data_IF_550964587957
#
_entry.id   IF_550964587957
#
_cell.length_a   1.000
_cell.length_b   1.000
_cell.length_c   1.000
_cell.angle_alpha   90.00
_cell.angle_beta   90.00
_cell.angle_gamma   90.00
#
_symmetry.space_group_name_H-M   'P 1'
#
loop_
_entity.id
_entity.type
_entity.pdbx_description
1 polymer ?
#
# COMPACT_ATOMS: atom_id res chain seq x y z
N UNK A 1 10.75 25.39 1.99
CA UNK A 1 10.17 24.82 3.50
C UNK A 1 11.74 25.52 4.04
N UNK A 2 10.92 26.72 4.69
CA UNK A 2 12.08 27.73 5.12
C UNK A 2 12.49 27.70 7.07
N UNK A 3 13.25 26.35 7.95
CA UNK A 3 13.64 26.36 9.28
C UNK A 3 15.34 26.72 9.54
N UNK A 4 15.40 27.48 10.63
CA UNK A 4 16.64 28.34 11.19
C UNK A 4 18.09 27.09 11.04
N UNK A 5 17.72 25.69 10.66
CA UNK A 5 19.13 24.71 10.60
C UNK A 5 18.61 24.03 9.17
N UNK A 6 18.14 24.57 8.28
CA UNK A 6 18.40 24.14 7.31
C UNK A 6 19.83 23.53 6.71
N UNK A 7 20.35 24.35 6.68
CA UNK A 7 22.07 24.37 6.16
C UNK A 7 23.13 23.80 7.14
N UNK A 8 22.08 22.70 7.79
CA UNK A 8 23.29 22.02 8.96
C UNK A 8 23.02 20.56 9.04
N UNK A 9 24.06 19.94 9.83
CA UNK A 9 24.04 18.26 10.03
C UNK A 9 23.88 18.87 11.72
N UNK A 10 22.64 17.55 11.95
CA UNK A 10 22.38 17.66 13.44
C UNK A 10 23.41 16.18 14.04
N UNK A 11 24.26 16.63 14.81
CA UNK A 11 25.38 15.50 15.28
C UNK A 11 24.67 14.42 16.11
N UNK A 12 23.20 14.57 17.00
CA UNK A 12 22.71 13.87 18.34
C UNK A 12 22.35 12.89 17.53
N UNK A 13 22.52 11.78 18.42
CA UNK A 13 22.03 10.54 18.34
C UNK A 13 20.32 10.29 19.03
N UNK A 14 19.75 9.47 18.39
CA UNK A 14 18.27 9.54 19.15
C UNK A 14 18.00 8.48 20.35
N UNK A 15 19.30 7.27 20.44
CA UNK A 15 19.07 6.78 21.63
C UNK A 15 19.12 7.40 23.16
N UNK A 16 18.23 7.27 23.85
CA UNK A 16 18.53 7.33 25.64
C UNK A 16 19.20 6.74 26.41
N UNK A 17 19.73 5.37 25.85
CA UNK A 17 20.06 4.29 26.39
C UNK A 17 21.81 4.68 26.63
N UNK A 18 22.45 5.71 25.69
CA UNK A 18 23.84 6.27 26.28
C UNK A 18 23.66 7.83 26.64
N UNK A 19 22.90 8.51 27.03
CA UNK A 19 22.74 9.66 27.94
C UNK A 19 21.67 9.84 29.13
N UNK A 20 22.31 10.85 30.09
CA UNK A 20 21.36 10.98 31.69
C UNK A 20 20.20 12.00 30.84
N UNK A 21 19.08 11.47 31.43
CA UNK A 21 18.00 12.51 30.97
C UNK A 21 17.99 14.09 30.77
N UNK A 22 18.96 14.66 31.96
CA UNK A 22 19.55 16.17 31.27
C UNK A 22 20.42 16.69 30.41
N UNK A 23 21.07 15.61 29.69
CA UNK A 23 21.57 15.34 28.02
C UNK A 23 20.77 15.29 26.75
N UNK A 24 19.43 15.35 27.10
CA UNK A 24 18.48 15.69 25.72
C UNK A 24 17.93 17.24 25.92
N UNK A 25 19.60 18.21 25.95
CA UNK A 25 19.36 19.48 25.62
C UNK A 25 18.53 19.77 25.04
N UNK A 26 18.21 21.22 24.92
CA UNK A 26 17.90 21.96 23.30
C UNK A 26 19.18 22.17 22.55
N UNK A 27 20.36 22.21 23.16
CA UNK A 27 21.51 22.58 23.01
C UNK A 27 22.65 21.46 22.28
N UNK A 28 21.74 20.68 21.46
CA UNK A 28 22.54 19.62 20.64
C UNK A 28 23.13 20.43 19.28
N UNK A 29 24.73 19.85 19.27
CA UNK A 29 25.54 20.62 18.27
C UNK A 29 25.13 20.64 16.57
N UNK A 30 24.59 21.28 16.15
CA UNK A 30 24.09 21.52 14.84
C UNK A 30 25.82 22.15 14.27
N UNK A 31 26.17 21.11 13.43
CA UNK A 31 27.27 21.70 12.50
C UNK A 31 26.71 22.37 11.26
N UNK A 32 27.47 23.82 11.31
CA UNK A 32 26.62 24.42 9.87
C UNK A 32 27.32 24.04 8.33
N UNK A 33 26.95 23.85 7.55
CA UNK A 33 27.62 23.01 6.45
C UNK A 33 28.62 24.29 5.62
N UNK A 34 28.93 25.31 5.58
CA UNK A 34 29.92 26.24 4.68
C UNK A 34 31.00 26.19 5.97
N UNK A 35 30.85 26.81 7.41
CA UNK A 35 31.87 26.70 8.38
C UNK A 35 32.43 25.87 8.69
N UNK A 36 31.43 24.68 8.97
CA UNK A 36 32.16 23.26 10.05
C UNK A 36 32.06 22.24 8.84
N UNK A 37 32.79 22.31 7.65
CA UNK A 37 32.86 21.47 6.45
C UNK A 37 33.68 20.44 6.68
N UNK A 38 35.12 20.86 7.56
CA UNK A 38 35.71 19.51 7.55
C UNK A 38 35.12 18.96 8.86
N UNK A 39 34.94 19.20 9.51
CA UNK A 39 34.00 18.41 10.86
C UNK A 39 33.08 17.35 10.55
N UNK A 40 31.93 18.23 9.35
CA UNK A 40 31.07 17.25 8.77
C UNK A 40 31.34 16.24 7.99
N UNK A 41 32.70 16.50 7.02
CA UNK A 41 33.62 15.51 6.40
C UNK A 41 34.15 14.31 7.16
N UNK A 42 34.21 14.28 8.24
CA UNK A 42 34.98 14.03 9.14
C UNK A 42 34.29 12.91 9.60
N UNK A 43 32.92 13.74 10.27
CA UNK A 43 31.62 13.22 10.47
C UNK A 43 31.15 11.79 9.78
N UNK A 44 30.90 11.89 8.58
CA UNK A 44 30.07 10.91 8.00
C UNK A 44 31.02 10.39 6.88
N UNK A 45 32.09 10.53 6.83
CA UNK A 45 32.95 9.74 6.67
C UNK A 45 32.79 8.54 6.87
N UNK A 46 33.20 7.35 6.17
CA UNK A 46 33.24 5.80 6.39
C UNK A 46 33.53 5.63 7.66
N UNK A 47 32.73 4.87 8.15
CA UNK A 47 33.01 3.88 10.18
C UNK A 47 33.22 2.61 9.85
N UNK A 48 34.36 1.84 10.48
CA UNK A 48 34.46 0.79 10.54
C UNK A 48 33.30 0.06 11.11
N UNK A 49 32.94 -1.00 10.37
CA UNK A 49 31.65 -1.96 11.60
C UNK A 49 32.44 -2.80 12.27
N UNK A 50 32.15 -3.13 13.24
CA UNK A 50 32.70 -4.35 14.58
C UNK A 50 31.88 -5.23 15.39
N UNK A 51 32.47 -6.45 15.52
CA UNK A 51 31.54 -7.36 16.02
C UNK A 51 30.74 -7.76 15.23
N UNK A 52 31.32 -8.16 13.46
CA UNK A 52 30.21 -8.79 12.96
C UNK A 52 30.23 -10.19 13.55
N UNK A 53 28.66 -10.52 13.19
CA UNK A 53 28.31 -11.99 12.91
C UNK A 53 27.13 -12.31 11.89
N UNK A 54 27.62 -13.80 11.47
CA UNK A 54 26.70 -14.08 10.82
C UNK A 54 25.56 -15.06 11.87
N UNK A 55 24.81 -14.70 11.26
CA UNK A 55 23.20 -15.81 11.01
C UNK A 55 22.83 -16.71 10.89
N UNK A 56 22.93 -18.16 10.50
CA UNK A 56 22.10 -18.96 9.71
C UNK A 56 21.69 -20.38 10.24
N UNK A 57 21.63 -21.07 9.29
CA UNK A 57 21.04 -22.50 9.71
C UNK A 57 22.12 -23.28 10.61
N UNK A 58 23.38 -23.47 10.59
CA UNK A 58 24.55 -23.59 11.11
C UNK A 58 24.81 -22.61 12.79
N UNK A 59 23.95 -21.83 12.77
CA UNK A 59 24.25 -20.99 13.76
C UNK A 59 24.57 -19.87 13.74
N UNK A 60 25.59 -19.43 14.98
CA UNK A 60 26.10 -18.06 15.08
C UNK A 60 27.65 -18.11 14.90
N UNK A 61 28.30 -17.39 13.83
CA UNK A 61 29.71 -17.00 13.78
C UNK A 61 29.99 -15.61 13.91
N UNK A 62 31.25 -15.21 14.33
CA UNK A 62 31.91 -14.22 13.96
C UNK A 62 32.52 -14.55 12.51
N UNK A 63 32.44 -12.50 12.11
CA UNK A 63 32.84 -12.94 10.61
C UNK A 63 33.49 -11.20 10.45
N UNK A 64 34.82 -11.45 9.48
CA UNK A 64 35.61 -10.61 9.05
C UNK A 64 35.08 -9.61 7.94
N UNK A 65 34.11 -9.96 7.13
CA UNK A 65 33.54 -9.28 6.25
C UNK A 65 32.28 -10.16 5.79
N UNK A 66 31.10 -9.56 5.39
CA UNK A 66 29.45 -9.79 4.85
C UNK A 66 29.49 -9.87 3.22
N UNK A 67 28.72 -10.71 2.80
CA UNK A 67 28.68 -10.89 1.31
C UNK A 67 27.76 -9.72 0.90
N UNK A 68 27.85 -9.30 -0.40
CA UNK A 68 26.46 -7.95 -1.14
C UNK A 68 24.99 -8.64 -0.62
N UNK A 69 24.92 -10.22 -0.92
CA UNK A 69 23.55 -10.78 -0.63
C UNK A 69 22.99 -11.43 0.70
N UNK A 70 24.43 -10.84 1.51
CA UNK A 70 23.36 -11.22 2.93
C UNK A 70 22.81 -10.02 3.43
N UNK A 71 21.70 -10.26 4.15
CA UNK A 71 21.25 -9.43 4.60
C UNK A 71 21.44 -8.92 6.09
N UNK A 72 21.39 -7.26 6.12
CA UNK A 72 22.19 -6.71 7.28
C UNK A 72 21.17 -5.87 8.56
N UNK A 73 21.69 -6.53 9.21
CA UNK A 73 21.54 -5.08 10.55
C UNK A 73 22.45 -4.32 11.31
N UNK A 74 22.34 -2.99 11.02
CA UNK A 74 23.59 -2.59 11.48
C UNK A 74 23.19 -1.90 13.29
N UNK A 75 23.96 -2.10 14.20
CA UNK A 75 23.48 -1.08 15.64
C UNK A 75 24.75 -0.17 15.33
N UNK A 76 23.65 0.95 15.69
CA UNK A 76 24.54 2.32 15.59
C UNK A 76 22.93 3.62 15.12
N UNK A 77 24.27 4.86 14.77
CA UNK A 77 23.59 6.18 14.42
C UNK A 77 23.33 5.78 12.96
N UNK A 78 22.00 6.00 12.45
CA UNK A 78 21.73 5.69 11.56
C UNK A 78 22.12 6.09 10.10
N UNK A 79 22.25 8.07 10.70
CA UNK A 79 22.87 8.97 9.51
C UNK A 79 24.37 8.24 9.21
N UNK A 80 25.00 7.56 10.32
CA UNK A 80 26.59 7.32 10.38
C UNK A 80 26.75 5.86 9.11
N UNK A 81 25.94 5.08 9.57
CA UNK A 81 25.42 4.00 9.00
C UNK A 81 25.12 4.05 7.56
N UNK A 82 24.41 4.59 7.18
CA UNK A 82 23.60 4.76 5.99
C UNK A 82 25.22 5.78 4.84
N UNK A 83 26.17 6.66 5.74
CA UNK A 83 26.81 7.18 4.86
C UNK A 83 28.39 6.05 4.98
N UNK A 84 28.15 5.06 6.05
CA UNK A 84 28.97 4.06 5.85
C UNK A 84 28.66 3.02 4.70
N UNK A 85 27.54 2.50 4.59
CA UNK A 85 26.99 1.62 3.35
C UNK A 85 27.15 1.95 2.45
N UNK A 86 27.00 3.34 1.80
CA UNK A 86 26.36 4.23 0.71
C UNK A 86 27.02 3.32 -0.51
N UNK A 87 28.75 3.48 -0.77
CA UNK A 87 29.16 2.94 -1.71
C UNK A 87 28.92 1.99 -2.22
N UNK A 88 28.31 1.02 -1.40
CA UNK A 88 28.03 -0.31 -1.91
C UNK A 88 26.70 -0.58 -2.19
N UNK A 89 25.73 0.09 -1.65
CA UNK A 89 24.32 0.09 -1.82
C UNK A 89 23.63 1.38 -2.35
N UNK A 90 24.16 2.44 -3.00
CA UNK A 90 23.63 3.51 -3.66
C UNK A 90 22.92 3.03 -4.75
N UNK A 91 21.96 3.53 -5.11
CA UNK A 91 21.23 2.78 -6.32
C UNK A 91 20.50 1.56 -6.62
N UNK A 92 20.58 0.90 -5.55
CA UNK A 92 20.17 -0.39 -5.53
C UNK A 92 19.27 -0.85 -4.72
N UNK A 93 18.70 0.32 -3.98
CA UNK A 93 17.62 -0.26 -2.55
C UNK A 93 16.10 -0.07 -3.72
N UNK A 94 15.41 -0.84 -4.02
CA UNK A 94 13.65 -0.77 -4.53
C UNK A 94 13.07 -0.27 -3.45
N UNK A 95 13.05 -0.29 -2.09
CA UNK A 95 12.09 -0.38 -1.07
C UNK A 95 12.45 0.61 -0.05
N UNK A 96 12.88 2.08 0.12
CA UNK A 96 12.86 2.93 1.52
C UNK A 96 11.31 2.40 2.19
N UNK A 97 11.35 2.12 3.58
CA UNK A 97 9.79 2.13 4.71
C UNK A 97 10.64 2.73 5.83
N UNK A 98 10.59 3.65 6.19
CA UNK A 98 10.43 4.13 7.54
C UNK A 98 9.56 4.54 8.69
N UNK A 99 9.79 4.43 9.59
CA UNK A 99 8.71 4.77 10.90
C UNK A 99 9.89 5.74 12.09
N UNK A 100 9.90 6.75 11.78
CA UNK A 100 10.49 7.66 11.97
C UNK A 100 9.78 8.24 13.61
N UNK A 101 10.71 8.99 14.80
CA UNK A 101 9.54 9.39 15.59
C UNK A 101 8.78 10.31 14.96
N UNK A 102 7.30 10.70 15.93
CA UNK A 102 6.55 11.46 15.37
C UNK A 102 6.76 12.88 16.20
N UNK A 103 7.28 13.41 17.04
CA UNK A 103 7.54 14.29 17.57
C UNK A 103 6.35 14.72 18.47
N UNK A 104 5.89 13.53 18.89
CA UNK A 104 4.39 13.84 19.64
C UNK A 104 4.84 14.18 21.05
N UNK A 105 6.40 14.27 21.65
CA UNK A 105 6.51 14.96 23.16
C UNK A 105 5.92 14.05 24.13
N UNK A 106 5.75 12.54 23.35
CA UNK A 106 5.59 11.51 24.68
C UNK A 106 6.66 10.96 25.30
N UNK A 107 7.04 10.94 26.18
CA UNK A 107 7.91 10.32 27.58
C UNK A 107 8.13 8.93 27.41
N UNK A 108 7.27 8.20 27.40
CA UNK A 108 7.17 7.12 27.40
C UNK A 108 8.11 5.73 26.36
N UNK A 109 8.45 6.89 24.99
CA UNK A 109 9.72 6.17 24.05
C UNK A 109 11.02 5.86 24.34
N UNK A 110 11.81 4.84 24.03
CA UNK A 110 13.23 4.90 24.55
C UNK A 110 14.15 5.56 23.67
N UNK A 111 13.45 6.39 22.81
CA UNK A 111 14.51 7.29 21.78
C UNK A 111 13.28 9.04 22.00
N UNK A 112 14.13 10.18 21.61
CA UNK A 112 13.88 11.36 21.98
C UNK A 112 12.72 11.22 20.74
N UNK A 113 11.31 11.74 21.41
CA UNK A 113 10.33 12.47 20.35
C UNK A 113 9.54 13.65 20.79
N UNK A 114 10.92 14.70 21.80
CA UNK A 114 10.39 15.90 21.92
C UNK A 114 11.69 16.97 21.53
N UNK A 115 11.35 17.12 20.47
CA UNK A 115 12.04 18.11 19.53
C UNK A 115 11.58 19.40 19.22
N UNK A 116 12.33 20.46 19.32
CA UNK A 116 11.13 21.24 17.94
C UNK A 116 11.43 21.34 16.55
N UNK A 117 10.85 21.79 16.18
CA UNK A 117 10.27 21.29 14.93
C UNK A 117 11.17 21.60 13.76
N UNK A 118 11.88 22.47 13.33
CA UNK A 118 13.15 23.07 13.34
C UNK A 118 14.06 21.58 13.37
N UNK A 119 14.65 21.34 14.44
CA UNK A 119 15.67 20.37 14.89
C UNK A 119 15.30 18.77 14.01
N UNK A 120 14.09 19.03 14.61
CA UNK A 120 13.24 17.44 13.59
C UNK A 120 13.31 17.39 12.03
N UNK A 121 13.44 18.69 11.70
CA UNK A 121 12.92 18.63 10.46
C UNK A 121 14.76 18.88 9.59
N UNK A 122 15.48 19.28 10.67
CA UNK A 122 16.64 19.04 10.03
C UNK A 122 17.46 17.38 9.98
N UNK A 123 17.21 16.85 11.21
CA UNK A 123 17.27 15.32 11.58
C UNK A 123 17.22 14.41 10.25
N UNK A 124 15.43 15.08 9.81
CA UNK A 124 14.60 14.01 8.69
C UNK A 124 15.77 14.69 7.64
N UNK A 125 16.05 16.13 7.31
CA UNK A 125 16.45 16.12 5.83
C UNK A 125 17.84 15.39 5.58
N UNK A 126 18.68 15.53 6.76
CA UNK A 126 20.37 14.44 6.67
C UNK A 126 20.01 13.10 6.30
N UNK A 127 19.05 13.00 6.31
CA UNK A 127 18.69 11.13 6.77
C UNK A 127 18.08 10.78 5.55
N UNK A 128 16.94 11.95 4.91
CA UNK A 128 16.38 11.62 3.67
C UNK A 128 17.10 12.17 2.49
N UNK A 129 18.35 12.91 2.77
CA UNK A 129 19.19 12.85 1.24
C UNK A 129 19.59 12.04 0.88
N UNK A 130 20.53 11.66 2.03
CA UNK A 130 21.14 10.66 2.08
C UNK A 130 20.61 9.11 1.95
N UNK A 131 19.40 8.72 1.95
CA UNK A 131 18.15 8.04 1.93
C UNK A 131 18.13 7.87 0.14
N UNK A 132 17.72 9.04 -0.31
CA UNK A 132 17.37 9.11 -1.48
C UNK A 132 18.40 8.51 -2.71
N UNK A 133 19.62 8.85 -2.24
CA UNK A 133 20.77 8.20 -3.01
C UNK A 133 20.80 6.80 -2.95
N UNK A 134 20.06 6.10 -2.11
CA UNK A 134 20.24 4.51 -1.81
C UNK A 134 19.03 4.17 -3.15
N UNK A 135 17.91 5.02 -3.67
CA UNK A 135 16.88 4.46 -4.13
C UNK A 135 17.14 3.71 -5.66
N UNK A 136 17.47 2.99 -6.24
CA UNK A 136 17.23 2.39 -7.67
C UNK A 136 16.33 3.43 -8.45
N UNK A 137 16.14 3.58 -10.11
CA UNK A 137 15.84 4.54 -10.48
C UNK A 137 13.93 4.50 -10.25
N UNK A 138 13.61 2.98 -10.48
CA UNK A 138 12.73 2.49 -10.41
C UNK A 138 11.54 2.28 -8.56
N UNK A 139 12.59 3.05 -7.77
CA UNK A 139 12.34 2.24 -6.65
C UNK A 139 11.46 3.43 -5.85
N UNK A 140 11.29 3.31 -4.43
CA UNK A 140 10.21 4.27 -4.06
C UNK A 140 10.72 4.54 -2.20
N UNK A 141 10.35 5.30 -2.01
CA UNK A 141 10.26 5.35 -0.19
C UNK A 141 8.81 6.22 0.37
N UNK A 142 8.78 4.85 1.60
CA UNK A 142 7.63 5.31 2.06
C UNK A 142 7.78 5.74 4.02
N UNK A 143 7.79 7.18 4.12
CA UNK A 143 7.66 7.68 5.58
C UNK A 143 6.25 7.49 6.20
N UNK A 144 6.07 6.71 7.21
CA UNK A 144 5.00 6.68 8.22
C UNK A 144 5.16 7.88 9.50
N UNK A 145 3.74 8.45 9.82
CA UNK A 145 4.00 9.47 10.36
C UNK A 145 2.29 9.80 11.05
N UNK A 146 2.50 10.57 11.88
CA UNK A 146 0.79 11.26 12.77
C UNK A 146 0.96 12.18 11.89
N UNK A 147 -0.45 12.83 12.60
CA UNK A 147 -0.48 15.02 11.96
C UNK A 147 0.14 15.93 12.74
N UNK A 148 0.86 15.36 13.86
CA UNK A 148 2.10 16.57 14.43
C UNK A 148 2.88 16.72 13.35
N UNK A 149 3.63 16.37 12.53
CA UNK A 149 4.82 16.59 11.39
C UNK A 149 4.30 15.79 10.10
N UNK A 150 3.09 15.18 9.71
CA UNK A 150 2.76 15.25 8.29
C UNK A 150 3.00 16.46 7.49
N UNK A 151 2.24 17.68 7.82
CA UNK A 151 2.69 18.81 6.62
C UNK A 151 3.48 19.41 6.55
N UNK A 152 4.48 19.01 7.36
CA UNK A 152 6.12 19.80 7.57
C UNK A 152 7.09 18.52 6.47
N UNK A 153 7.05 17.85 6.73
CA UNK A 153 7.53 16.34 6.19
C UNK A 153 7.28 16.35 5.00
N UNK A 154 5.66 16.44 4.62
CA UNK A 154 4.98 16.74 3.04
C UNK A 154 6.21 17.38 2.05
N UNK A 155 6.58 18.64 2.30
CA UNK A 155 6.73 19.98 1.73
C UNK A 155 8.73 19.84 2.28
N UNK A 156 9.17 18.96 3.48
CA UNK A 156 10.39 19.17 3.11
C UNK A 156 10.65 17.75 2.21
N UNK A 157 10.41 16.65 2.00
CA UNK A 157 10.00 15.59 0.75
C UNK A 157 9.94 16.43 -0.46
N UNK A 158 8.69 17.14 -0.70
CA UNK A 158 9.19 17.62 -1.64
C UNK A 158 10.30 18.35 -2.37
N UNK A 159 11.02 19.13 -1.62
CA UNK A 159 12.09 19.61 -1.81
C UNK A 159 13.17 19.24 -2.33
N UNK A 160 12.95 17.39 -1.47
CA UNK A 160 14.33 16.25 -1.21
C UNK A 160 14.12 15.45 -2.19
N UNK A 161 13.16 15.06 -3.17
CA UNK A 161 12.44 14.05 -3.87
C UNK A 161 11.75 15.24 -5.44
N UNK A 162 11.82 15.74 -5.09
CA UNK A 162 11.24 16.04 -6.02
C UNK A 162 9.33 16.50 -6.15
N UNK A 163 8.31 17.47 -6.25
CA UNK A 163 7.08 17.06 -5.66
C UNK A 163 6.47 16.10 -7.16
N UNK A 164 6.56 16.36 -8.23
CA UNK A 164 6.60 15.19 -9.72
C UNK A 164 6.87 13.98 -9.07
N UNK A 165 7.63 13.38 -8.40
CA UNK A 165 7.49 12.06 -7.48
C UNK A 165 7.00 11.80 -6.52
N UNK A 166 5.89 12.69 -6.32
CA UNK A 166 4.63 12.13 -5.04
C UNK A 166 3.86 11.59 -5.91
N UNK A 167 3.47 10.46 -5.13
CA UNK A 167 2.56 8.97 -5.73
C UNK A 167 1.17 9.27 -5.11
N UNK A 168 1.51 9.41 -3.48
CA UNK A 168 0.37 9.47 -2.47
C UNK A 168 0.65 9.86 -1.28
N UNK A 169 -0.64 9.83 -0.78
CA UNK A 169 -0.85 10.10 0.73
C UNK A 169 -1.41 9.02 1.26
N UNK A 170 -1.01 8.10 1.85
CA UNK A 170 -2.05 6.93 2.32
C UNK A 170 -2.47 7.18 3.90
N UNK A 171 -3.63 6.68 4.01
CA UNK A 171 -3.85 7.44 5.76
C UNK A 171 -4.07 5.43 5.70
N UNK A 172 -4.06 5.85 7.11
CA UNK A 172 -3.77 3.81 7.95
C UNK A 172 -4.78 4.48 9.02
N UNK A 173 -5.68 3.71 9.14
CA UNK A 173 -6.35 3.63 10.40
C UNK A 173 -5.40 2.68 11.55
N UNK A 174 -5.07 3.69 12.29
CA UNK A 174 -4.17 2.72 13.21
C UNK A 174 -4.68 3.34 14.44
N UNK A 175 -5.80 3.51 15.02
CA UNK A 175 -6.02 3.52 16.46
C UNK A 175 -8.25 3.38 16.46
N UNK A 176 -8.42 2.13 17.16
CA UNK A 176 -9.70 1.85 17.56
C UNK A 176 -10.40 2.98 18.64
N UNK A 177 -11.22 4.02 17.90
CA UNK A 177 -11.89 4.66 19.39
C UNK A 177 -12.54 4.30 20.57
N UNK A 178 -11.86 4.33 21.42
CA UNK A 178 -12.60 4.04 23.10
C UNK A 178 -13.72 5.06 23.19
N UNK A 179 -14.68 4.84 24.15
CA UNK A 179 -15.30 5.60 24.11
C UNK A 179 -15.47 6.78 25.45
N UNK A 180 -13.86 6.47 26.08
CA UNK A 180 -13.84 7.22 27.03
C UNK A 180 -11.93 7.49 26.58
N UNK A 181 -11.74 8.90 26.30
CA UNK A 181 -10.52 9.61 25.85
C UNK A 181 -10.93 10.64 26.71
N UNK A 182 -9.39 11.50 26.44
CA UNK A 182 -8.97 12.61 27.73
C UNK A 182 -9.42 13.95 26.25
N UNK A 183 -10.01 14.27 24.98
CA UNK A 183 -10.24 14.82 24.81
C UNK A 183 -11.62 15.47 24.45
N UNK A 184 -12.18 14.79 25.20
CA UNK A 184 -13.92 15.54 25.44
C UNK A 184 -13.91 16.82 25.12
N UNK A 185 -14.71 17.28 24.15
CA UNK A 185 -15.57 18.38 23.94
C UNK A 185 -14.04 19.54 23.07
N UNK A 186 -12.64 19.07 23.40
CA UNK A 186 -12.18 20.23 22.47
C UNK A 186 -11.53 19.96 21.25
N UNK A 187 -11.18 18.57 20.78
CA UNK A 187 -11.03 18.09 19.59
C UNK A 187 -11.46 16.63 19.24
N UNK A 188 -11.55 16.52 17.96
CA UNK A 188 -12.13 15.06 17.61
C UNK A 188 -10.16 14.27 17.97
N UNK A 189 -10.54 12.94 18.21
CA UNK A 189 -9.78 11.54 18.38
C UNK A 189 -9.08 11.35 17.46
N UNK A 190 -7.81 11.49 17.45
CA UNK A 190 -6.82 10.98 16.24
C UNK A 190 -6.63 9.33 16.44
N UNK A 191 -7.46 9.46 14.90
CA UNK A 191 -7.47 7.33 14.50
C UNK A 191 -6.18 6.74 13.43
N UNK A 192 -6.07 8.13 12.73
CA UNK A 192 -5.28 7.82 11.92
C UNK A 192 -3.62 8.01 12.03
N UNK A 193 -2.94 7.75 11.41
CA UNK A 193 -1.58 7.77 10.88
C UNK A 193 -1.53 7.75 9.27
N UNK A 194 -0.65 8.53 8.95
CA UNK A 194 -0.35 8.92 7.51
C UNK A 194 1.34 8.00 6.84
N UNK A 195 1.18 8.22 5.39
CA UNK A 195 2.09 7.36 4.71
C UNK A 195 2.54 8.08 3.94
N UNK A 196 3.50 8.87 3.72
CA UNK A 196 3.93 9.75 2.60
C UNK A 196 5.03 8.58 1.58
N UNK A 197 4.46 8.77 0.00
CA UNK A 197 4.88 7.53 -0.77
C UNK A 197 5.44 8.61 -1.82
N UNK A 198 6.93 8.55 -2.30
CA UNK A 198 7.77 9.20 -3.51
C UNK A 198 8.44 8.14 -3.79
N UNK A 199 8.31 8.44 -4.96
CA UNK A 199 9.07 7.52 -6.29
C UNK A 199 11.04 8.03 -6.12
N UNK A 200 11.87 7.19 -6.94
CA UNK A 200 12.60 8.14 -6.99
C UNK A 200 12.69 8.54 -8.44
N UNK A 201 12.09 8.12 -9.62
CA UNK A 201 11.92 8.69 -10.90
C UNK A 201 10.47 8.10 -11.19
N UNK A 202 9.59 9.55 -11.46
CA UNK A 202 8.39 9.78 -11.59
C UNK A 202 7.49 8.36 -13.00
N UNK A 203 8.77 8.62 -14.09
CA UNK A 203 8.57 8.18 -15.13
C UNK A 203 8.99 6.03 -15.27
N UNK A 204 10.07 5.87 -14.33
CA UNK A 204 10.32 4.48 -14.07
C UNK A 204 9.90 4.00 -13.11
N UNK A 205 8.74 4.36 -12.11
CA UNK A 205 8.06 3.46 -11.03
C UNK A 205 6.61 3.46 -11.37
N UNK A 206 6.46 1.96 -11.05
CA UNK A 206 5.25 1.37 -11.14
C UNK A 206 4.79 0.55 -10.15
N UNK A 207 3.66 0.50 -9.41
CA UNK A 207 2.96 -0.23 -8.22
C UNK A 207 2.97 -1.83 -9.02
N UNK A 208 3.20 -2.89 -7.94
CA UNK A 208 3.42 -3.89 -8.58
C UNK A 208 2.10 -4.33 -8.31
N UNK A 209 0.90 -4.16 -7.67
CA UNK A 209 -0.06 -4.71 -7.27
C UNK A 209 -0.83 -3.20 -6.30
N UNK A 210 -2.28 -3.66 -6.90
CA UNK A 210 -3.32 -3.02 -6.21
C UNK A 210 -4.23 -3.73 -5.18
N UNK A 211 -3.45 -2.47 -3.84
CA UNK A 211 -3.92 -2.94 -2.56
C UNK A 211 -5.80 -3.57 -2.83
N UNK A 212 -6.06 -4.49 -1.79
CA UNK A 212 -7.11 -4.76 -2.08
C UNK A 212 -7.84 -5.38 -0.65
N UNK A 213 -8.59 -4.76 -0.55
CA UNK A 213 -9.81 -5.07 1.13
C UNK A 213 -10.57 -6.52 0.94
N UNK A 214 -10.31 -7.28 1.60
CA UNK A 214 -11.80 -8.55 1.13
C UNK A 214 -12.62 -9.06 2.45
N UNK A 215 -13.97 -8.89 2.06
CA UNK A 215 -14.42 -9.07 3.34
C UNK A 215 -16.14 -9.78 2.65
N UNK A 216 -16.00 -11.25 3.33
CA UNK A 216 -17.01 -11.73 3.20
C UNK A 216 -18.64 -11.36 2.67
N UNK A 217 -18.57 -12.00 1.93
CA UNK A 217 -19.92 -11.42 0.95
C UNK A 217 -21.70 -11.26 1.75
N UNK A 218 -21.36 -12.01 2.58
CA UNK A 218 -23.50 -12.74 3.12
C UNK A 218 -23.01 -11.84 4.07
N UNK A 219 -21.96 -11.06 4.93
CA UNK A 219 -21.74 -9.95 6.25
C UNK A 219 -22.05 -8.59 5.72
N UNK A 220 -21.10 -8.19 4.19
CA UNK A 220 -21.25 -7.33 3.67
C UNK A 220 -22.38 -6.76 3.32
N UNK A 221 -24.00 -7.85 2.71
CA UNK A 221 -24.95 -7.55 2.40
C UNK A 221 -25.37 -7.34 3.63
N UNK A 222 -25.46 -7.64 4.52
CA UNK A 222 -26.30 -7.78 5.75
C UNK A 222 -26.06 -6.10 6.80
N UNK A 223 -24.65 -5.98 6.54
CA UNK A 223 -24.19 -4.77 7.11
C UNK A 223 -24.76 -3.53 5.96
N UNK A 224 -24.66 -3.76 4.59
CA UNK A 224 -25.46 -2.69 3.73
C UNK A 224 -27.12 -2.58 4.15
N UNK A 225 -27.68 -3.89 4.38
CA UNK A 225 -29.21 -3.85 4.63
C UNK A 225 -29.60 -3.15 5.75
N UNK A 226 -28.87 -3.45 7.22
CA UNK A 226 -28.73 -2.80 8.45
C UNK A 226 -28.54 -1.35 7.80
N UNK A 227 -27.86 -0.53 7.28
CA UNK A 227 -27.12 0.69 7.03
C UNK A 227 -28.78 1.43 6.04
N UNK A 228 -29.69 0.65 5.35
CA UNK A 228 -30.73 0.64 4.18
C UNK A 228 -29.91 1.34 2.83
N UNK A 229 -29.01 0.42 2.74
CA UNK A 229 -28.34 0.45 1.24
C UNK A 229 -28.67 -0.56 0.32
N UNK A 230 -29.20 -0.34 -0.65
CA UNK A 230 -29.16 -1.51 -1.70
C UNK A 230 -27.85 -1.97 -2.15
N UNK A 231 -28.51 -3.15 -1.85
CA UNK A 231 -27.21 -4.20 -2.84
C UNK A 231 -27.66 -4.57 -3.85
N UNK A 232 -26.75 -4.19 -5.01
CA UNK A 232 -26.33 -3.70 -6.52
C UNK A 232 -26.74 -5.35 -7.12
N UNK A 233 -25.98 -6.41 -6.94
CA UNK A 233 -25.98 -7.47 -7.74
C UNK A 233 -27.09 -9.03 -6.86
N UNK A 234 -28.19 -8.09 -7.84
CA UNK A 234 -29.41 -9.12 -7.11
C UNK A 234 -30.03 -9.52 -8.55
N UNK A 235 -29.70 -9.45 -9.83
CA UNK A 235 -29.83 -10.04 -11.13
C UNK A 235 -29.35 -11.32 -11.19
N UNK A 236 -30.19 -12.27 -11.50
CA UNK A 236 -29.52 -13.36 -12.36
C UNK A 236 -29.51 -14.37 -13.92
N UNK A 237 -28.77 -14.52 -14.56
CA UNK A 237 -29.09 -14.91 -16.42
C UNK A 237 -28.89 -16.34 -15.88
N UNK A 238 -30.36 -16.73 -15.90
CA UNK A 238 -30.79 -18.14 -15.43
C UNK A 238 -30.03 -18.83 -17.13
N UNK A 239 -30.65 -18.24 -18.17
CA UNK A 239 -30.47 -18.85 -19.96
C UNK A 239 -29.85 -17.72 -20.32
N UNK A 240 -29.00 -17.75 -21.06
CA UNK A 240 -28.71 -16.76 -22.16
C UNK A 240 -29.67 -16.62 -23.47
N UNK A 241 -30.23 -17.62 -24.17
CA UNK A 241 -31.14 -17.96 -25.13
C UNK A 241 -30.48 -18.20 -26.31
N UNK A 242 -31.23 -17.63 -27.09
CA UNK A 242 -30.69 -18.21 -28.74
C UNK A 242 -29.54 -17.05 -29.09
N UNK A 243 -28.31 -17.26 -29.41
CA UNK A 243 -27.47 -15.91 -29.65
C UNK A 243 -27.44 -15.82 -31.59
N UNK A 244 -27.98 -14.98 -31.90
CA UNK A 244 -28.18 -14.53 -33.44
C UNK A 244 -27.06 -12.99 -33.80
N UNK A 245 -26.47 -13.83 -34.58
CA UNK A 245 -25.23 -12.84 -35.42
C UNK A 245 -26.37 -11.81 -36.06
N UNK A 246 -25.63 -10.69 -35.49
CA UNK A 246 -26.22 -8.96 -36.45
C UNK A 246 -25.09 -8.78 -37.18
N UNK A 247 -24.08 -8.31 -37.06
CA UNK A 247 -23.12 -8.23 -37.87
C UNK A 247 -21.46 -7.71 -37.04
N UNK A 248 -20.70 -7.01 -38.01
CA UNK A 248 -19.15 -7.02 -37.38
C UNK A 248 -18.97 -5.10 -37.70
N UNK A 249 -18.69 -4.71 -36.98
CA UNK A 249 -17.77 -3.51 -36.99
C UNK A 249 -16.13 -3.60 -36.72
N UNK A 250 -15.90 -2.07 -36.62
CA UNK A 250 -13.87 -2.55 -35.89
C UNK A 250 -13.84 -1.42 -34.64
N UNK A 251 -13.22 -1.55 -34.06
CA UNK A 251 -12.84 -0.79 -33.06
C UNK A 251 -11.92 -0.04 -33.89
N UNK A 252 -11.14 1.31 -32.67
CA UNK A 252 -10.27 2.26 -32.85
C UNK A 252 -8.75 2.04 -33.73
N UNK A 253 -8.00 0.58 -33.01
CA UNK A 253 -7.68 0.02 -34.03
C UNK A 253 -7.50 -0.65 -35.48
N UNK A 254 -8.90 -0.72 -35.82
CA UNK A 254 -9.35 -1.89 -37.00
C UNK A 254 -9.52 -3.48 -36.47
N UNK A 255 -8.86 -3.78 -35.01
CA UNK A 255 -9.96 -5.08 -35.23
C UNK A 255 -11.38 -5.33 -35.21
N UNK A 256 -12.13 -6.47 -35.23
CA UNK A 256 -13.11 -6.80 -35.86
C UNK A 256 -14.00 -6.63 -34.51
N UNK A 257 -15.28 -6.46 -34.25
CA UNK A 257 -16.32 -6.70 -33.00
C UNK A 257 -17.58 -6.90 -33.56
N UNK A 258 -17.58 -8.42 -33.35
CA UNK A 258 -18.81 -9.05 -33.67
C UNK A 258 -19.89 -8.71 -32.63
N UNK A 259 -21.21 -8.58 -33.39
CA UNK A 259 -22.12 -8.22 -32.77
C UNK A 259 -23.64 -9.22 -32.30
N UNK A 260 -23.65 -9.26 -31.73
CA UNK A 260 -25.46 -10.30 -31.56
C UNK A 260 -26.06 -9.93 -30.72
N UNK A 261 -27.42 -10.73 -30.92
CA UNK A 261 -28.18 -10.14 -29.97
C UNK A 261 -29.32 -11.82 -29.26
N UNK A 262 -29.93 -11.74 -28.22
CA UNK A 262 -29.84 -12.65 -27.34
C UNK A 262 -31.47 -12.57 -27.28
N UNK A 263 -32.47 -13.53 -27.90
CA UNK A 263 -33.41 -13.76 -27.50
C UNK A 263 -33.99 -15.27 -26.56
N UNK A 264 -35.30 -14.62 -26.11
CA UNK A 264 -35.41 -15.74 -25.37
C UNK A 264 -34.59 -16.08 -23.89
N UNK A 265 -33.84 -14.77 -23.24
CA UNK A 265 -33.51 -14.55 -22.29
C UNK A 265 -34.09 -14.78 -20.71
N UNK A 266 -33.77 -15.80 -19.91
CA UNK A 266 -34.51 -15.77 -18.83
C UNK A 266 -33.24 -14.65 -17.41
N UNK A 267 -34.18 -13.88 -17.05
CA UNK A 267 -33.49 -13.19 -15.75
C UNK A 267 -34.42 -13.52 -14.70
N UNK A 268 -33.62 -13.64 -13.55
CA UNK A 268 -34.75 -13.75 -12.08
C UNK A 268 -33.34 -12.70 -11.14
N UNK A 269 -34.89 -12.51 -9.85
CA UNK A 269 -34.14 -11.99 -8.82
C UNK A 269 -33.48 -13.39 -8.35
N UNK A 270 -32.10 -13.07 -7.50
CA UNK A 270 -31.87 -13.70 -6.46
C UNK A 270 -32.53 -14.23 -5.33
N UNK A 271 -33.07 -13.85 -5.12
CA UNK A 271 -33.90 -14.00 -3.74
C UNK A 271 -35.29 -14.87 -4.54
N UNK A 272 -35.80 -14.92 -5.61
CA UNK A 272 -36.56 -15.60 -5.76
C UNK A 272 -36.36 -16.48 -6.51
N UNK A 273 -35.07 -16.97 -7.38
CA UNK A 273 -34.16 -17.87 -7.43
C UNK A 273 -34.20 -18.87 -5.92
N UNK A 274 -33.53 -18.06 -5.00
CA UNK A 274 -33.55 -18.55 -3.67
C UNK A 274 -34.46 -19.70 -3.05
N UNK A 275 -35.94 -19.07 -3.23
CA UNK A 275 -36.97 -19.56 -2.90
C UNK A 275 -37.39 -20.93 -3.70
N UNK A 276 -37.34 -20.41 -4.67
CA UNK A 276 -37.75 -21.54 -5.60
C UNK A 276 -36.59 -22.68 -6.17
N UNK A 277 -35.61 -22.28 -6.24
CA UNK A 277 -34.48 -23.90 -5.66
C UNK A 277 -33.50 -23.66 -4.95
N UNK A 278 -34.08 -23.23 -3.85
CA UNK A 278 -32.57 -23.61 -2.83
C UNK A 278 -33.27 -23.71 -1.58
N UNK A 279 -34.68 -23.61 -1.12
CA UNK A 279 -35.40 -23.45 -0.31
C UNK A 279 -35.21 -22.30 0.77
N UNK A 280 -35.10 -21.67 0.13
CA UNK A 280 -34.73 -19.98 0.41
C UNK A 280 -33.24 -19.63 1.00
N UNK A 281 -31.77 -20.49 0.77
CA UNK A 281 -30.93 -20.55 1.26
C UNK A 281 -30.10 -19.45 0.07
N UNK A 282 -30.24 -18.29 0.67
CA UNK A 282 -29.38 -17.20 -0.46
C UNK A 282 -28.34 -17.58 -0.05
N UNK A 283 -27.60 -17.78 0.93
CA UNK A 283 -25.76 -17.75 0.59
C UNK A 283 -25.44 -19.10 0.00
N UNK A 284 -26.39 -20.16 -0.32
CA UNK A 284 -25.79 -21.20 -1.51
C UNK A 284 -26.72 -20.57 -2.94
N UNK A 285 -27.83 -20.09 -2.89
CA UNK A 285 -28.02 -19.16 -4.21
C UNK A 285 -26.82 -18.44 -4.67
N UNK A 286 -26.15 -17.76 -4.02
CA UNK A 286 -25.12 -16.78 -4.40
C UNK A 286 -23.94 -17.56 -4.84
N UNK A 287 -23.56 -18.40 -4.15
CA UNK A 287 -22.33 -19.24 -3.98
C UNK A 287 -22.92 -20.05 -5.58
N UNK A 288 -23.72 -20.80 -6.21
CA UNK A 288 -24.15 -21.34 -6.95
C UNK A 288 -23.89 -21.01 -8.15
N UNK A 289 -24.45 -19.60 -8.15
CA UNK A 289 -24.48 -19.13 -9.11
C UNK A 289 -23.53 -17.56 -9.72
N UNK A 290 -22.31 -17.73 -8.63
CA UNK A 290 -21.79 -16.36 -8.85
C UNK A 290 -21.48 -15.63 -10.19
N UNK A 291 -20.93 -16.63 -11.42
CA UNK A 291 -20.77 -16.13 -12.57
C UNK A 291 -21.89 -15.90 -13.21
N UNK A 292 -23.06 -15.73 -12.85
CA UNK A 292 -24.14 -15.56 -13.66
C UNK A 292 -25.07 -14.15 -13.14
N UNK A 293 -24.86 -13.66 -11.84
CA UNK A 293 -24.83 -12.67 -10.63
C UNK A 293 -24.59 -11.36 -11.87
N UNK A 294 -25.47 -10.35 -11.67
CA UNK A 294 -24.69 -9.24 -12.54
C UNK A 294 -25.48 -8.04 -12.20
N UNK A 295 -24.90 -6.71 -12.22
CA UNK A 295 -25.60 -5.28 -12.28
C UNK A 295 -24.97 -4.65 -13.55
N UNK A 296 -25.78 -3.96 -13.84
CA UNK A 296 -25.75 -3.07 -15.22
C UNK A 296 -24.86 -1.58 -14.98
N UNK A 297 -23.55 -1.15 -15.61
CA UNK A 297 -23.37 -0.11 -15.67
C UNK A 297 -23.52 1.18 -16.95
N UNK A 298 -22.97 2.47 -17.35
CA UNK A 298 -23.32 3.28 -17.50
C UNK A 298 -21.70 3.62 -17.97
N UNK A 299 -21.22 2.12 -18.20
CA UNK A 299 -19.23 2.63 -18.89
C UNK A 299 -19.24 3.30 -19.74
N UNK A 300 -18.77 4.49 -19.47
CA UNK A 300 -18.36 5.49 -20.53
C UNK A 300 -16.80 4.82 -21.66
N UNK A 301 -17.19 3.90 -22.90
CA UNK A 301 -15.93 3.53 -23.31
C UNK A 301 -16.22 3.77 -24.83
N UNK A 302 -15.19 3.89 -25.63
CA UNK A 302 -15.08 4.03 -27.22
C UNK A 302 -15.77 2.90 -27.95
N UNK A 303 -15.20 2.04 -27.18
CA UNK A 303 -16.37 0.27 -27.65
C UNK A 303 -17.88 0.85 -27.77
N UNK A 304 -18.31 0.87 -26.32
CA UNK A 304 -19.64 1.19 -26.06
C UNK A 304 -20.40 1.85 -27.04
N UNK A 305 -20.04 3.24 -27.58
CA UNK A 305 -20.13 4.75 -28.71
C UNK A 305 -20.38 3.87 -29.48
N UNK A 306 -19.70 3.55 -30.46
CA UNK A 306 -19.49 2.26 -31.43
C UNK A 306 -20.80 1.27 -31.13
N UNK A 307 -20.82 0.63 -30.61
CA UNK A 307 -22.13 -0.53 -30.31
C UNK A 307 -23.27 0.15 -30.63
N UNK A 308 -23.30 0.88 -29.88
CA UNK A 308 -24.69 1.94 -29.52
C UNK A 308 -25.40 2.57 -30.94
N UNK A 309 -24.20 2.85 -31.65
CA UNK A 309 -24.71 3.68 -32.92
C UNK A 309 -24.77 2.56 -33.97
N UNK A 310 -24.13 1.41 -34.34
CA UNK A 310 -23.97 -0.04 -34.83
C UNK A 310 -25.08 -0.77 -34.68
N UNK A 311 -25.22 -1.37 -33.71
CA UNK A 311 -26.31 -1.85 -33.31
C UNK A 311 -27.58 -1.76 -33.26
N UNK A 312 -28.37 -2.26 -34.14
CA UNK A 312 -29.93 -2.04 -34.50
C UNK A 312 -30.51 -3.49 -34.04
N UNK A 313 -31.06 -3.52 -32.69
CA UNK A 313 -31.59 -4.85 -32.17
C UNK A 313 -32.60 -4.07 -30.74
N UNK A 314 -33.73 -4.47 -31.33
CA UNK A 314 -34.75 -4.54 -30.06
C UNK A 314 -34.48 -5.42 -29.14
N UNK A 315 -33.78 -6.37 -28.77
CA UNK A 315 -33.51 -7.68 -28.04
C UNK A 315 -33.27 -6.31 -26.58
N UNK A 316 -33.60 -7.32 -24.92
CA UNK A 316 -32.91 -6.41 -24.34
C UNK A 316 -31.72 -7.29 -24.02
N UNK A 317 -31.19 -8.28 -24.23
CA UNK A 317 -29.78 -8.67 -24.13
C UNK A 317 -29.14 -8.85 -25.54
N UNK A 318 -28.10 -8.08 -25.55
CA UNK A 318 -27.12 -8.25 -26.88
C UNK A 318 -25.64 -8.21 -26.13
N UNK A 319 -24.96 -9.00 -27.24
CA UNK A 319 -23.84 -9.02 -26.63
C UNK A 319 -22.67 -8.68 -27.63
N UNK A 320 -21.62 -8.61 -27.59
CA UNK A 320 -20.17 -8.24 -28.32
C UNK A 320 -19.22 -9.06 -27.91
N UNK A 321 -18.20 -9.79 -28.82
CA UNK A 321 -17.06 -10.40 -29.18
C UNK A 321 -16.08 -9.38 -29.43
N UNK A 322 -14.85 -9.35 -28.80
CA UNK A 322 -13.86 -8.53 -29.39
C UNK A 322 -12.48 -8.90 -28.49
N UNK A 323 -11.16 -8.58 -29.06
CA UNK A 323 -9.92 -8.89 -28.26
C UNK A 323 -9.49 -7.56 -27.99
N UNK A 324 -9.03 -7.24 -26.83
CA UNK A 324 -9.02 -6.62 -25.92
C UNK A 324 -7.39 -5.78 -26.40
N UNK A 325 -6.55 -5.05 -26.26
CA UNK A 325 -5.57 -4.43 -26.75
C UNK A 325 -4.61 -4.24 -25.96
N UNK A 326 -5.22 -3.78 -24.43
CA UNK A 326 -4.54 -3.56 -23.13
C UNK A 326 -5.39 -4.18 -22.20
N UNK A 327 -5.20 -3.88 -21.02
CA UNK A 327 -5.70 -4.28 -19.67
C UNK A 327 -5.78 -6.41 -19.52
N UNK A 328 -6.22 -7.03 -18.62
CA UNK A 328 -6.37 -8.20 -17.93
C UNK A 328 -6.71 -9.24 -18.99
N UNK A 329 -7.44 -8.71 -19.96
CA UNK A 329 -7.71 -9.84 -21.05
C UNK A 329 -6.98 -9.57 -22.44
N UNK A 330 -5.58 -8.90 -22.55
CA UNK A 330 -5.13 -8.62 -23.65
C UNK A 330 -5.15 -9.65 -24.63
N UNK A 331 -5.15 -9.26 -25.87
CA UNK A 331 -5.46 -10.65 -26.89
C UNK A 331 -5.88 -11.94 -26.08
N UNK A 332 -7.27 -11.68 -26.10
CA UNK A 332 -8.13 -12.93 -25.86
C UNK A 332 -8.88 -12.37 -26.26
N UNK A 333 -10.02 -13.25 -26.93
CA UNK A 333 -11.15 -12.80 -27.01
C UNK A 333 -12.23 -12.80 -25.35
N UNK A 334 -13.04 -11.39 -25.48
CA UNK A 334 -13.59 -11.10 -24.56
C UNK A 334 -15.03 -11.04 -24.85
N UNK A 335 -15.62 -11.62 -24.09
CA UNK A 335 -17.30 -11.10 -24.61
C UNK A 335 -17.77 -10.49 -23.47
N UNK A 336 -18.93 -9.01 -24.14
CA UNK A 336 -19.03 -8.10 -23.54
C UNK A 336 -20.86 -8.11 -23.39
N UNK A 337 -21.53 -8.19 -22.55
CA UNK A 337 -23.21 -8.09 -22.62
C UNK A 337 -23.58 -6.95 -22.22
N UNK A 338 -24.72 -6.39 -22.97
CA UNK A 338 -25.36 -5.61 -22.51
C UNK A 338 -26.86 -5.66 -22.56
N UNK A 339 -27.30 -4.59 -21.51
CA UNK A 339 -28.90 -4.82 -21.26
C UNK A 339 -29.64 -3.55 -21.55
N UNK A 340 -30.70 -3.70 -22.25
CA UNK A 340 -32.03 -3.20 -22.73
C UNK A 340 -31.44 -1.82 -24.05
N UNK A 341 -32.00 -1.01 -24.32
CA UNK A 341 -31.73 0.20 -25.61
C UNK A 341 -30.67 1.37 -25.58
N UNK A 342 -30.57 1.63 -23.83
CA UNK A 342 -29.17 2.44 -23.34
C UNK A 342 -27.55 1.37 -23.66
N UNK A 343 -27.75 0.33 -23.95
CA UNK A 343 -26.52 -0.49 -23.95
C UNK A 343 -25.76 -0.65 -22.58
N UNK A 344 -26.79 -0.98 -21.81
CA UNK A 344 -25.66 -0.87 -20.17
C UNK A 344 -25.04 -2.06 -20.34
N UNK A 345 -23.66 -1.67 -19.43
CA UNK A 345 -22.62 -2.75 -19.23
C UNK A 345 -23.08 -3.90 -18.78
N UNK A 346 -22.99 -4.89 -19.00
CA UNK A 346 -22.76 -5.92 -17.51
C UNK A 346 -21.17 -6.05 -16.95
N UNK A 347 -21.94 -5.54 -15.55
CA UNK A 347 -20.33 -6.36 -14.41
C UNK A 347 -20.27 -7.32 -13.37
N UNK A 348 -19.87 -8.03 -13.63
CA UNK A 348 -20.10 -9.66 -13.08
C UNK A 348 -19.81 -9.52 -11.72
N UNK A 349 -20.64 -10.24 -10.49
CA UNK A 349 -20.47 -10.76 -9.16
C UNK A 349 -18.85 -11.35 -8.99
N UNK A 350 -19.10 -12.17 -10.26
CA UNK A 350 -17.37 -12.87 -10.50
C UNK A 350 -16.05 -12.03 -10.23
N UNK A 351 -16.27 -10.95 -11.08
CA UNK A 351 -15.59 -9.82 -11.21
C UNK A 351 -14.99 -9.67 -9.97
N UNK A 352 -15.38 -9.01 -9.30
CA UNK A 352 -15.14 -8.43 -7.75
C UNK A 352 -15.27 -9.61 -6.48
N UNK A 353 -15.28 -10.88 -6.58
CA UNK A 353 -15.74 -11.96 -5.76
C UNK A 353 -14.96 -13.11 -6.19
N UNK A 354 -14.41 -13.81 -5.33
CA UNK A 354 -13.80 -15.42 -5.26
C UNK A 354 -14.43 -16.27 -4.94
N UNK A 355 -14.42 -17.52 -4.70
CA UNK A 355 -15.07 -18.61 -3.74
C UNK A 355 -13.54 -19.06 -3.38
N UNK A 356 -13.83 -19.61 -1.59
CA UNK A 356 -12.64 -19.83 -1.04
C UNK A 356 -12.90 -21.31 -0.66
N UNK A 357 -11.88 -21.89 0.04
CA UNK A 357 -12.01 -23.51 0.29
C UNK A 357 -12.96 -24.03 0.99
N UNK A 358 -13.17 -22.93 1.73
CA UNK A 358 -14.02 -23.53 3.11
C UNK A 358 -15.48 -23.23 2.40
N UNK A 359 -16.17 -22.70 1.17
CA UNK A 359 -17.70 -22.51 0.97
C UNK A 359 -17.91 -21.14 1.18
N UNK A 360 -16.54 -20.13 1.56
CA UNK A 360 -16.98 -18.34 1.42
C UNK A 360 -17.12 -17.98 0.06
N UNK A 361 -18.09 -17.00 -0.35
CA UNK A 361 -17.38 -15.91 -0.98
C UNK A 361 -16.77 -14.91 -0.52
N UNK A 362 -15.58 -14.32 -0.43
CA UNK A 362 -15.03 -13.20 -0.33
C UNK A 362 -15.64 -12.23 -1.74
N UNK A 363 -15.49 -10.81 -1.29
CA UNK A 363 -15.92 -9.93 -2.34
C UNK A 363 -14.43 -8.96 -2.21
N UNK A 364 -13.72 -8.89 -2.80
CA UNK A 364 -12.86 -8.04 -3.19
C UNK A 364 -13.34 -6.13 -3.67
N UNK A 365 -12.18 -5.36 -3.32
CA UNK A 365 -12.29 -3.59 -3.49
C UNK A 365 -11.10 -3.27 -3.02
N UNK A 366 -10.77 -2.23 -4.20
CA UNK A 366 -9.80 -1.50 -4.30
C UNK A 366 -9.31 -0.71 -2.93
N UNK A 367 -8.41 -1.00 -2.13
CA UNK A 367 -8.21 -0.59 -0.92
C UNK A 367 -7.68 1.27 -0.50
N UNK A 368 -7.39 1.49 -2.36
CA UNK A 368 -7.13 2.87 -2.55
C UNK A 368 -5.63 3.71 -1.83
N UNK A 369 -6.41 4.47 -1.67
CA UNK A 369 -5.20 5.16 -0.39
C UNK A 369 -5.49 5.10 1.40
N UNK A 370 -6.95 4.69 1.33
CA UNK A 370 -7.42 4.51 2.62
C UNK A 370 -7.95 3.52 3.03
N UNK A 371 -6.66 3.03 4.02
CA UNK A 371 -6.19 1.78 4.72
C UNK A 371 -7.16 1.68 5.96
N UNK A 372 -8.00 1.38 6.34
CA UNK A 372 -8.80 1.39 7.26
C UNK A 372 -9.47 -0.85 7.84
N UNK A 373 -8.62 -1.43 6.90
CA UNK A 373 -8.80 -2.70 7.17
C UNK A 373 -7.57 -3.74 7.82
N UNK A 374 -6.41 -2.79 8.80
CA UNK A 374 -5.51 -3.20 9.37
C UNK A 374 -5.59 -2.68 10.86
N UNK A 375 -5.09 -4.06 11.41
CA UNK A 375 -5.55 -4.28 13.10
C UNK A 375 -4.30 -3.77 13.49
N UNK A 376 -4.61 -3.02 14.28
CA UNK A 376 -2.97 -2.46 15.01
C UNK A 376 -3.56 -3.14 16.56
N UNK A 377 -4.46 -4.02 16.80
CA UNK A 377 -4.40 -4.40 18.52
C UNK A 377 -3.65 -5.91 18.26
N UNK A 378 -2.82 -6.27 19.46
CA UNK A 378 -2.47 -7.40 19.36
C UNK A 378 -0.95 -7.46 19.01
N UNK A 379 -0.39 -6.08 18.24
CA UNK A 379 0.43 -6.42 17.77
C UNK A 379 1.85 -6.69 18.07
N UNK A 380 1.98 -6.39 19.70
CA UNK A 380 2.93 -7.35 20.52
C UNK A 380 3.18 -8.94 20.62
N UNK A 381 2.39 -9.39 20.33
CA UNK A 381 2.23 -10.40 20.53
C UNK A 381 2.86 -11.38 18.49
N UNK A 382 3.06 -10.40 17.67
CA UNK A 382 3.23 -10.94 16.36
C UNK A 382 4.95 -11.59 16.30
N UNK A 383 5.21 -12.08 15.43
CA UNK A 383 6.91 -12.63 15.64
C UNK A 383 7.69 -13.04 16.94
N UNK A 384 6.89 -13.02 18.06
CA UNK A 384 7.08 -13.70 19.16
C UNK A 384 7.85 -12.35 19.89
N UNK A 385 8.25 -11.50 19.42
CA UNK A 385 8.89 -10.12 20.07
C UNK A 385 8.03 -9.40 20.89
N UNK A 386 8.25 -9.15 22.00
CA UNK A 386 7.83 -8.05 22.78
C UNK A 386 8.57 -6.87 22.72
N UNK A 387 7.52 -5.55 21.87
CA UNK A 387 8.26 -4.40 22.06
C UNK A 387 7.00 -3.59 22.84
N UNK A 388 7.26 -2.92 23.88
CA UNK A 388 6.81 -1.90 24.30
C UNK A 388 5.40 -1.39 23.76
N UNK A 389 5.87 -0.12 22.62
CA UNK A 389 5.43 0.95 22.06
C UNK A 389 5.71 0.99 20.50
N UNK A 390 4.84 1.27 19.58
CA UNK A 390 5.29 1.79 17.94
C UNK A 390 5.36 0.15 17.30
N UNK A 391 5.26 -0.67 17.84
CA UNK A 391 5.41 -1.61 16.68
C UNK A 391 4.21 -2.00 15.52
N UNK A 392 4.91 -1.88 13.91
CA UNK A 392 3.37 -2.22 13.20
C UNK A 392 3.46 -3.02 12.75
N UNK A 393 2.00 -3.36 12.39
CA UNK A 393 1.45 -4.78 12.25
C UNK A 393 1.93 -5.49 10.77
N UNK A 394 2.66 -6.74 10.91
CA UNK A 394 2.97 -7.28 10.11
C UNK A 394 1.90 -7.13 8.32
N UNK A 395 0.95 -7.53 8.60
CA UNK A 395 0.17 -7.37 7.28
C UNK A 395 -0.17 -5.77 6.70
N UNK A 396 0.76 -4.70 7.28
CA UNK A 396 0.99 -3.51 6.59
C UNK A 396 2.38 -3.68 6.24
N UNK A 397 3.13 -3.52 6.84
CA UNK A 397 4.34 -4.04 6.37
C UNK A 397 4.28 -5.07 4.81
N UNK A 398 3.73 -6.17 4.73
CA UNK A 398 3.32 -6.90 3.66
C UNK A 398 2.72 -6.51 2.90
N UNK A 399 1.66 -5.59 2.92
CA UNK A 399 1.25 -4.39 1.76
C UNK A 399 2.01 -3.77 1.17
N UNK A 400 2.91 -3.04 1.95
CA UNK A 400 3.82 -2.09 1.72
C UNK A 400 4.64 -2.96 0.86
N UNK A 401 5.83 -3.78 0.63
CA UNK A 401 6.55 -4.63 0.14
C UNK A 401 6.19 -5.25 -0.86
N UNK A 402 4.72 -5.29 -0.18
CA UNK A 402 4.01 -6.11 -2.27
C UNK A 402 3.81 -5.15 -3.14
N UNK A 403 3.30 -4.12 -2.29
CA UNK A 403 3.03 -2.79 -3.05
C UNK A 403 4.41 -2.71 -4.68
N UNK A 404 5.53 -1.98 -3.51
CA UNK A 404 6.86 -1.32 -4.00
C UNK A 404 8.08 -2.23 -4.71
N UNK A 405 8.20 -3.86 -4.72
CA UNK A 405 9.09 -4.64 -4.42
C UNK A 405 8.89 -5.61 -5.12
N UNK A 406 9.60 -6.47 -5.76
CA UNK A 406 9.66 -8.05 -5.76
C UNK A 406 10.68 -9.04 -5.09
N UNK A 407 10.49 -10.18 -5.57
CA UNK A 407 11.57 -11.06 -4.32
C UNK A 407 12.92 -10.77 -5.17
N UNK A 408 13.72 -10.98 -4.15
CA UNK A 408 14.77 -10.35 -4.06
C UNK A 408 15.38 -9.10 -4.21
N UNK A 409 14.67 -8.14 -4.28
CA UNK A 409 14.90 -6.87 -4.04
C UNK A 409 15.49 -6.37 -2.82
N UNK A 410 15.85 -5.06 -2.54
CA UNK A 410 16.64 -4.33 -1.35
C UNK A 410 15.63 -3.72 -0.89
N UNK A 411 15.20 -4.38 0.69
CA UNK A 411 14.42 -3.08 1.50
C UNK A 411 15.01 -2.57 2.44
N UNK A 412 15.19 -1.39 2.55
CA UNK A 412 15.86 -0.89 3.41
C UNK A 412 14.89 -0.01 4.62
N UNK A 413 15.08 -0.52 5.72
CA UNK A 413 14.39 0.37 7.32
C UNK A 413 15.59 1.33 7.86
N UNK A 414 15.82 2.23 7.97
CA UNK A 414 17.15 2.79 8.86
C UNK A 414 16.34 3.80 10.30
N UNK A 415 14.89 3.42 11.01
CA UNK A 415 14.26 3.44 11.86
C UNK A 415 13.45 1.71 12.30
N UNK A 416 14.65 0.98 12.18
CA UNK A 416 14.22 -0.60 12.49
C UNK A 416 13.54 -0.98 13.30
N UNK A 417 13.58 -0.14 14.43
CA UNK A 417 12.47 -1.13 16.20
C UNK A 417 12.48 -2.07 15.91
N UNK A 418 11.61 -2.75 16.05
CA UNK A 418 11.25 -4.08 16.69
C UNK A 418 11.91 -4.95 15.67
N UNK A 419 11.82 -4.22 14.20
CA UNK A 419 12.36 -5.67 13.19
C UNK A 419 11.31 -5.64 12.18
N UNK A 420 10.24 -5.48 12.37
CA UNK A 420 9.15 -5.91 11.57
C UNK A 420 8.99 -5.91 10.35
N UNK A 421 9.72 -5.36 9.75
CA UNK A 421 9.83 -4.64 8.03
C UNK A 421 11.05 -5.85 7.37
N UNK A 422 12.15 -5.73 8.58
CA UNK A 422 12.87 -6.78 8.07
C UNK A 422 12.44 -8.81 8.20
N UNK A 423 11.49 -8.92 9.22
CA UNK A 423 10.57 -10.24 8.91
C UNK A 423 9.77 -10.18 8.10
N UNK A 424 8.91 -9.18 7.53
CA UNK A 424 8.58 -9.45 6.70
C UNK A 424 9.38 -9.42 5.62
N UNK A 425 10.27 -8.46 5.01
CA UNK A 425 10.40 -8.92 3.96
C UNK A 425 11.11 -10.12 3.49
N UNK A 426 12.18 -10.86 4.58
CA UNK A 426 12.46 -12.19 5.04
C UNK A 426 11.30 -13.35 4.66
N UNK A 427 10.27 -13.23 5.41
CA UNK A 427 9.29 -14.05 5.20
C UNK A 427 8.54 -13.94 2.97
N UNK A 428 8.97 -12.89 2.38
CA UNK A 428 8.54 -12.53 1.38
C UNK A 428 9.83 -12.50 0.19
N UNK A 429 10.35 -13.71 0.62
CA UNK A 429 11.82 -13.53 -0.10
C UNK A 429 12.73 -12.25 -0.63
N UNK A 430 12.23 -11.07 0.11
CA UNK A 430 13.24 -9.67 -0.59
C UNK A 430 14.60 -9.52 0.26
N UNK A 431 15.32 -9.25 0.06
CA UNK A 431 16.40 -9.12 1.19
C UNK A 431 16.24 -7.68 1.76
N UNK A 432 16.78 -7.63 2.76
CA UNK A 432 16.79 -6.08 3.84
C UNK A 432 17.80 -5.73 4.21
N UNK A 433 18.28 -4.42 4.10
CA UNK A 433 18.90 -4.12 4.90
C UNK A 433 18.43 -3.18 6.45
N UNK A 434 18.50 -3.51 7.64
CA UNK A 434 18.08 -2.46 8.95
C UNK A 434 18.80 -2.02 9.63
N UNK A 435 18.73 -0.43 10.59
CA UNK A 435 19.73 0.15 10.91
C UNK A 435 19.04 0.36 12.38
N UNK A 436 18.93 0.61 13.60
CA UNK A 436 18.87 0.89 14.61
C UNK A 436 20.10 1.45 15.43
#
# INVERSE_FOLDING_TARGET
LDFPYKDTILKASMSKEDTDEDDLRPDEPFLNEVIAKEEIDVLLDKKILVNAKKYDENGVREIDRFDENDNLIIKGNNLLALHTIKERYAGKVKLIYIDPPYNTGNDSFKYNDKFNRSTWLTFMKNRLEIAREFLSKDGAILVQCDDNEQPYLKVLMDEIFGEENFKNMITVKAKVAGVSGSHQGRSLQNNCEYILMYSKDSEEFFINITPQKEQELMQYIEKLKEEGISWKYVQVITDFGERKYLGEIKDGSGNPIKMYEHRNTEIININELAKEKYNGDLKKAYYDNIDRIFDTTNAQSSIRKRVMEAMKSNADITSIDYVPTTGRNKGKVTTLFYKGPKRRLFTWLSDITYKTSDGKILRKENAGNLWDDLQYNNVNKEGNISFSNGKKPEKLLKRIIELCSDENDIVLDFFMGSATTQAVAMKMNRRFIGVE
#
